data_IF_037699468808
#
_entry.id   IF_037699468808
#
_cell.length_a   1.000
_cell.length_b   1.000
_cell.length_c   1.000
_cell.angle_alpha   90.00
_cell.angle_beta   90.00
_cell.angle_gamma   90.00
#
_symmetry.space_group_name_H-M   'P 1'
#
loop_
_entity.id
_entity.type
_entity.pdbx_description
1 polymer ?
#
# COMPACT_ATOMS: atom_id res chain seq x y z
N UNK A 1 -46.40 15.26 46.66
CA UNK A 1 -47.22 17.00 46.33
C UNK A 1 -46.00 17.21 46.41
N UNK A 2 -44.86 17.51 45.58
CA UNK A 2 -43.89 18.78 45.42
C UNK A 2 -42.72 18.82 46.44
N UNK A 3 -41.51 18.24 45.81
CA UNK A 3 -40.32 18.55 44.70
C UNK A 3 -39.90 19.66 45.20
N UNK A 4 -38.20 20.19 45.55
CA UNK A 4 -37.22 20.02 44.48
C UNK A 4 -35.59 20.33 45.59
N UNK A 5 -34.63 19.92 44.48
CA UNK A 5 -33.09 19.95 44.76
C UNK A 5 -32.22 19.61 45.82
N UNK A 6 -31.56 19.43 45.99
CA UNK A 6 -29.88 19.46 44.95
C UNK A 6 -28.86 20.21 45.16
N UNK A 7 -28.11 19.71 45.37
CA UNK A 7 -26.05 19.83 45.45
C UNK A 7 -25.30 19.26 46.21
N UNK A 8 -24.44 18.76 45.61
CA UNK A 8 -23.27 18.30 46.11
C UNK A 8 -22.32 19.05 45.61
N UNK A 9 -21.05 19.22 45.68
CA UNK A 9 -19.45 19.64 45.45
C UNK A 9 -18.55 20.51 46.34
N UNK A 10 -18.06 20.08 47.43
CA UNK A 10 -16.45 19.77 47.69
C UNK A 10 -16.04 20.91 47.52
N UNK A 11 -15.04 20.80 48.35
CA UNK A 11 -13.70 21.92 48.44
C UNK A 11 -12.55 21.10 48.42
N UNK A 12 -11.40 21.04 48.05
CA UNK A 12 -9.98 21.36 48.34
C UNK A 12 -9.37 21.32 47.12
N UNK A 13 -8.06 22.58 47.66
CA UNK A 13 -7.20 22.52 46.93
C UNK A 13 -5.82 21.90 47.02
N UNK A 14 -4.89 22.11 46.19
CA UNK A 14 -3.83 22.10 46.31
C UNK A 14 -3.00 21.91 44.71
N UNK A 15 -2.11 22.75 44.19
CA UNK A 15 -0.69 22.84 44.54
C UNK A 15 -0.18 24.46 43.32
N UNK A 16 0.65 24.70 44.61
CA UNK A 16 1.60 25.60 44.34
C UNK A 16 2.55 26.22 43.13
N UNK A 17 2.52 27.83 42.83
CA UNK A 17 3.13 28.64 41.57
C UNK A 17 4.18 28.44 42.03
N UNK A 18 5.11 29.45 41.03
CA UNK A 18 6.43 30.08 40.89
C UNK A 18 6.06 31.27 39.97
N UNK A 19 6.35 32.67 40.26
CA UNK A 19 6.00 33.71 40.12
C UNK A 19 7.08 34.04 38.61
N UNK A 20 6.58 35.05 37.70
CA UNK A 20 7.32 36.25 37.29
C UNK A 20 6.16 37.25 37.12
N UNK A 21 6.73 38.95 37.98
CA UNK A 21 5.77 39.70 37.51
C UNK A 21 6.62 41.29 36.61
N UNK A 22 5.71 41.76 36.54
CA UNK A 22 6.10 43.31 35.80
C UNK A 22 6.48 43.57 34.55
N UNK A 23 5.71 44.07 33.10
CA UNK A 23 6.23 45.15 32.61
C UNK A 23 4.79 44.85 31.51
N UNK A 24 3.84 45.40 31.54
CA UNK A 24 3.90 47.20 31.12
C UNK A 24 2.59 47.30 30.48
N UNK A 25 1.78 48.44 30.68
CA UNK A 25 0.54 48.61 30.08
C UNK A 25 0.70 49.30 28.91
N UNK A 26 -0.69 48.67 28.02
CA UNK A 26 -1.08 49.39 26.56
C UNK A 26 -1.42 50.09 26.96
N UNK A 27 -1.81 51.34 25.85
CA UNK A 27 -2.44 52.65 25.83
C UNK A 27 -1.83 53.28 24.52
N UNK A 28 -2.97 53.25 23.35
CA UNK A 28 -2.58 53.94 22.23
C UNK A 28 -3.48 53.62 20.62
N UNK A 29 -4.66 54.15 21.23
CA UNK A 29 -5.58 54.46 19.58
C UNK A 29 -4.73 54.63 18.60
N UNK A 30 -5.35 54.20 17.53
CA UNK A 30 -5.65 54.32 16.08
C UNK A 30 -6.84 54.10 15.50
N UNK A 31 -8.01 55.03 15.46
CA UNK A 31 -9.13 54.68 14.64
C UNK A 31 -8.88 54.55 13.43
N UNK A 32 -10.48 53.72 12.81
CA UNK A 32 -11.05 54.51 11.42
C UNK A 32 -10.47 53.14 10.41
N UNK A 33 -11.79 52.31 9.97
CA UNK A 33 -12.80 52.64 9.21
C UNK A 33 -13.35 51.23 8.90
N UNK A 34 -14.58 51.08 9.02
CA UNK A 34 -16.07 50.44 8.66
C UNK A 34 -15.50 50.41 6.68
N UNK A 35 -15.27 49.89 6.03
CA UNK A 35 -16.76 49.46 4.92
C UNK A 35 -16.85 48.47 4.90
N UNK A 36 -18.22 48.13 4.44
CA UNK A 36 -19.65 47.73 4.26
C UNK A 36 -19.34 46.63 2.32
N UNK A 37 -20.17 45.61 2.72
CA UNK A 37 -20.78 45.12 1.54
C UNK A 37 -20.41 44.55 0.43
N UNK A 38 -21.44 43.07 0.18
CA UNK A 38 -21.69 42.73 -1.04
C UNK A 38 -20.32 41.31 -1.44
N UNK A 39 -20.68 40.22 -1.70
CA UNK A 39 -21.93 39.55 -2.20
C UNK A 39 -22.17 39.65 -4.01
N UNK A 40 -21.19 39.16 -5.11
CA UNK A 40 -21.93 38.51 -6.07
C UNK A 40 -20.99 36.88 -6.68
N UNK A 41 -21.85 36.47 -6.94
CA UNK A 41 -22.44 35.47 -7.99
C UNK A 41 -22.27 36.00 -9.26
N UNK A 42 -21.82 34.45 -9.86
CA UNK A 42 -22.14 34.55 -11.47
C UNK A 42 -21.29 34.91 -12.58
N UNK A 43 -20.74 34.00 -12.95
CA UNK A 43 -20.87 34.04 -14.49
C UNK A 43 -19.23 33.06 -15.57
N UNK A 44 -19.70 32.18 -16.07
CA UNK A 44 -19.26 31.13 -16.89
C UNK A 44 -18.81 31.86 -17.86
N UNK A 45 -17.70 30.39 -18.34
CA UNK A 45 -17.10 29.76 -19.62
C UNK A 45 -16.51 30.75 -20.32
N UNK A 46 -15.23 30.33 -20.70
CA UNK A 46 -14.22 30.13 -21.88
C UNK A 46 -13.80 28.94 -21.90
N UNK A 47 -14.23 28.13 -23.42
CA UNK A 47 -13.57 26.84 -23.70
C UNK A 47 -12.14 27.29 -24.28
N UNK A 48 -11.73 26.12 -24.11
CA UNK A 48 -10.07 25.92 -24.29
C UNK A 48 -9.78 24.42 -24.37
N UNK A 49 -10.17 23.56 -25.81
CA UNK A 49 -9.81 22.11 -25.68
C UNK A 49 -8.49 22.57 -26.34
N UNK A 50 -6.91 21.72 -26.19
CA UNK A 50 -6.31 21.57 -26.68
C UNK A 50 -5.99 20.26 -26.66
N UNK A 51 -5.81 19.30 -27.79
CA UNK A 51 -5.57 17.75 -27.89
C UNK A 51 -4.18 18.05 -27.87
N UNK A 52 -3.84 16.96 -27.08
CA UNK A 52 -1.65 16.32 -27.10
C UNK A 52 -2.16 14.44 -27.43
N UNK A 53 -2.13 14.95 -29.05
CA UNK A 53 -2.29 13.34 -29.62
C UNK A 53 -0.62 12.61 -28.94
N UNK A 54 -0.79 11.85 -29.25
CA UNK A 54 0.42 10.24 -29.36
C UNK A 54 1.28 10.53 -30.32
N UNK A 55 2.29 10.56 -30.01
CA UNK A 55 3.68 10.16 -30.33
C UNK A 55 4.31 8.60 -30.34
N UNK A 56 3.65 8.43 -31.64
CA UNK A 56 3.63 6.65 -32.41
C UNK A 56 5.40 6.30 -32.90
N UNK A 57 6.07 5.72 -32.23
CA UNK A 57 7.35 5.55 -32.20
C UNK A 57 7.71 4.57 -33.55
N UNK A 58 7.98 5.07 -34.93
CA UNK A 58 8.42 4.25 -35.92
C UNK A 58 9.24 3.54 -35.79
N UNK A 59 9.02 2.35 -36.39
CA UNK A 59 10.80 1.39 -36.51
C UNK A 59 11.03 1.85 -38.01
N UNK A 60 12.19 2.45 -37.77
CA UNK A 60 13.27 2.98 -39.05
C UNK A 60 14.14 1.41 -39.45
N UNK A 61 13.30 0.52 -40.49
CA UNK A 61 14.17 -0.31 -41.60
C UNK A 61 15.39 0.88 -42.04
N UNK A 62 16.91 0.12 -42.14
CA UNK A 62 17.77 0.83 -42.87
C UNK A 62 18.25 -0.38 -43.73
N UNK A 63 18.25 -0.85 -44.60
CA UNK A 63 19.11 -1.72 -45.73
C UNK A 63 20.28 -1.04 -46.40
N UNK A 64 21.48 -1.05 -46.25
CA UNK A 64 22.71 -1.35 -47.04
C UNK A 64 22.93 -0.09 -47.26
N UNK A 65 24.70 -0.35 -47.19
CA UNK A 65 25.33 0.06 -48.30
C UNK A 65 26.78 -0.47 -47.99
N UNK A 66 27.28 -1.23 -48.94
CA UNK A 66 28.85 -1.79 -49.59
C UNK A 66 30.10 -1.16 -49.19
N UNK A 67 30.99 -2.08 -48.76
CA UNK A 67 32.37 -1.89 -48.90
C UNK A 67 33.33 -2.82 -48.75
N UNK A 68 34.11 -3.84 -49.38
CA UNK A 68 35.29 -4.19 -49.86
C UNK A 68 36.07 -5.12 -48.86
N UNK A 69 36.23 -6.43 -48.89
CA UNK A 69 37.16 -7.11 -48.39
C UNK A 69 38.94 -6.59 -49.19
N UNK A 70 39.88 -6.87 -48.47
CA UNK A 70 41.24 -7.78 -49.15
C UNK A 70 41.50 -9.10 -47.97
N UNK A 71 42.10 -9.53 -48.97
CA UNK A 71 42.91 -11.02 -49.21
C UNK A 71 44.34 -10.91 -48.24
N UNK A 72 44.92 -11.73 -47.45
CA UNK A 72 45.76 -12.36 -47.59
C UNK A 72 46.16 -13.79 -46.89
N UNK A 73 46.17 -14.88 -47.26
CA UNK A 73 46.93 -15.75 -47.42
C UNK A 73 48.04 -16.17 -45.80
N UNK A 74 47.75 -17.59 -45.51
CA UNK A 74 48.96 -18.27 -44.86
C UNK A 74 48.40 -19.49 -44.04
N UNK A 75 48.51 -20.88 -44.85
CA UNK A 75 48.44 -22.44 -44.47
C UNK A 75 49.65 -22.79 -44.81
N UNK A 76 50.22 -23.63 -44.17
CA UNK A 76 50.08 -25.26 -44.67
C UNK A 76 49.61 -25.81 -43.47
N UNK A 77 49.51 -26.82 -43.28
CA UNK A 77 49.28 -28.54 -44.03
C UNK A 77 49.88 -29.25 -42.59
N UNK A 78 48.97 -30.67 -42.38
CA UNK A 78 48.71 -31.62 -43.06
C UNK A 78 47.86 -32.24 -42.25
N UNK A 79 46.87 -33.32 -42.80
CA UNK A 79 46.86 -34.12 -43.67
C UNK A 79 45.15 -35.01 -43.85
N UNK A 80 45.06 -35.49 -45.21
CA UNK A 80 43.66 -35.51 -45.71
C UNK A 80 43.30 -37.22 -45.77
N UNK A 81 42.00 -37.29 -46.20
CA UNK A 81 41.18 -38.43 -47.20
C UNK A 81 39.84 -39.24 -46.36
N UNK A 82 38.42 -38.21 -47.25
CA UNK A 82 38.43 -38.51 -48.46
C UNK A 82 37.68 -40.17 -48.90
N UNK A 83 36.28 -40.28 -49.00
CA UNK A 83 35.35 -40.14 -50.23
C UNK A 83 34.00 -40.21 -50.18
N UNK A 84 33.20 -39.74 -51.37
CA UNK A 84 32.04 -39.57 -50.89
C UNK A 84 30.95 -40.17 -51.77
N UNK A 85 29.90 -39.73 -52.08
CA UNK A 85 29.04 -40.41 -53.35
C UNK A 85 27.65 -41.10 -52.49
N UNK A 86 26.18 -41.22 -52.74
CA UNK A 86 25.66 -40.96 -53.84
C UNK A 86 24.36 -40.19 -53.58
N UNK A 87 23.70 -39.74 -55.19
CA UNK A 87 22.14 -39.18 -54.59
C UNK A 87 21.36 -39.39 -55.67
N UNK A 88 20.20 -40.23 -55.73
CA UNK A 88 18.85 -40.39 -56.86
C UNK A 88 18.38 -40.43 -56.09
N UNK A 89 16.78 -39.49 -55.98
CA UNK A 89 16.22 -39.37 -56.85
C UNK A 89 14.62 -39.72 -57.61
N UNK A 90 13.88 -39.46 -57.64
CA UNK A 90 12.26 -39.91 -58.42
C UNK A 90 10.98 -40.74 -57.77
N UNK A 91 10.26 -40.21 -57.03
CA UNK A 91 8.58 -40.02 -57.74
C UNK A 91 7.55 -40.85 -58.09
N UNK A 92 6.72 -40.94 -57.78
CA UNK A 92 5.49 -41.26 -58.57
C UNK A 92 4.66 -42.71 -57.69
N UNK A 93 3.38 -41.94 -57.26
CA UNK A 93 2.20 -43.00 -56.91
C UNK A 93 1.67 -44.19 -57.47
N UNK A 94 1.04 -45.19 -57.21
CA UNK A 94 -0.08 -45.57 -56.96
C UNK A 94 -0.76 -46.78 -56.56
N UNK A 95 -2.19 -46.63 -56.27
CA UNK A 95 -2.71 -47.51 -55.47
C UNK A 95 -2.90 -48.85 -55.69
N UNK A 96 -3.44 -50.10 -54.80
CA UNK A 96 -3.99 -50.96 -55.12
C UNK A 96 -4.78 -51.63 -53.78
N UNK A 97 -5.65 -52.24 -54.34
CA UNK A 97 -6.89 -53.12 -53.48
C UNK A 97 -6.52 -53.72 -53.14
N UNK A 98 -6.96 -55.20 -51.91
CA UNK A 98 -6.96 -56.35 -51.68
C UNK A 98 -8.11 -56.60 -50.50
N UNK A 99 -9.17 -56.62 -50.45
CA UNK A 99 -10.53 -58.19 -50.67
C UNK A 99 -10.81 -58.41 -48.75
N UNK A 100 -12.18 -58.50 -49.05
CA UNK A 100 -12.73 -59.08 -47.73
C UNK A 100 -12.78 -60.67 -47.35
N UNK A 101 -13.27 -60.92 -46.49
CA UNK A 101 -14.29 -62.49 -46.13
C UNK A 101 -15.01 -62.38 -44.55
N UNK A 102 -15.98 -63.63 -44.28
CA UNK A 102 -17.37 -62.71 -44.20
C UNK A 102 -18.03 -64.07 -42.86
N UNK A 103 -19.26 -63.61 -42.43
CA UNK A 103 -20.19 -64.77 -41.50
C UNK A 103 -20.97 -63.71 -40.11
N UNK A 104 -22.18 -63.63 -40.20
CA UNK A 104 -23.84 -64.12 -40.78
C UNK A 104 -24.51 -63.39 -40.13
N UNK A 105 -25.66 -62.98 -40.62
CA UNK A 105 -26.96 -62.51 -40.37
C UNK A 105 -27.40 -63.18 -38.64
N UNK A 106 -28.85 -62.66 -37.91
CA UNK A 106 -29.88 -61.17 -38.65
C UNK A 106 -30.51 -60.96 -37.24
N UNK A 107 -31.73 -60.97 -36.81
CA UNK A 107 -32.69 -59.39 -37.03
C UNK A 107 -33.24 -58.80 -35.73
N UNK A 108 -33.40 -57.77 -35.36
CA UNK A 108 -34.54 -56.79 -34.87
C UNK A 108 -34.79 -55.73 -35.55
N UNK A 109 -35.58 -55.71 -36.26
CA UNK A 109 -36.08 -54.16 -37.19
C UNK A 109 -36.52 -53.26 -36.22
N UNK A 110 -36.55 -52.30 -36.68
CA UNK A 110 -37.22 -50.99 -36.30
C UNK A 110 -37.18 -49.74 -37.46
N UNK A 111 -37.48 -50.25 -38.56
CA UNK A 111 -36.94 -49.16 -39.61
C UNK A 111 -37.89 -47.64 -38.94
N UNK A 112 -37.08 -46.54 -39.53
CA UNK A 112 -37.67 -45.56 -40.10
C UNK A 112 -36.47 -45.09 -41.93
N UNK A 113 -37.14 -45.64 -42.26
CA UNK A 113 -36.73 -45.03 -44.06
C UNK A 113 -36.81 -43.25 -44.28
N UNK A 114 -35.76 -43.28 -44.84
CA UNK A 114 -35.49 -42.22 -45.70
C UNK A 114 -36.36 -40.47 -45.42
N UNK A 115 -35.73 -39.59 -45.93
CA UNK A 115 -36.17 -38.64 -46.50
C UNK A 115 -34.36 -37.87 -46.81
N UNK A 116 -34.10 -37.75 -47.80
CA UNK A 116 -33.25 -36.80 -48.28
C UNK A 116 -33.06 -35.42 -48.36
N UNK A 117 -32.29 -35.04 -48.86
CA UNK A 117 -31.43 -33.51 -49.11
C UNK A 117 -31.66 -32.16 -48.87
N UNK A 118 -30.09 -31.65 -49.03
CA UNK A 118 -29.71 -30.33 -49.34
C UNK A 118 -29.67 -29.46 -47.94
N UNK A 119 -28.95 -28.99 -47.94
CA UNK A 119 -28.25 -26.78 -47.81
C UNK A 119 -29.65 -26.30 -47.28
N UNK A 120 -29.75 -25.79 -46.27
CA UNK A 120 -30.16 -24.42 -46.02
C UNK A 120 -29.54 -24.37 -44.59
N UNK A 121 -29.31 -22.84 -45.27
CA UNK A 121 -28.78 -21.50 -44.42
C UNK A 121 -27.22 -21.81 -43.79
N UNK A 122 -26.41 -20.64 -43.82
CA UNK A 122 -25.83 -20.02 -42.94
C UNK A 122 -26.49 -19.38 -41.96
N UNK A 123 -26.63 -20.56 -40.32
CA UNK A 123 -27.34 -19.73 -39.63
C UNK A 123 -25.81 -19.11 -39.01
N UNK A 124 -26.13 -17.59 -39.33
CA UNK A 124 -25.28 -17.07 -38.37
C UNK A 124 -25.54 -16.74 -36.78
N UNK A 125 -24.69 -18.37 -36.37
CA UNK A 125 -24.08 -18.01 -35.03
C UNK A 125 -23.78 -16.77 -34.74
N UNK A 126 -24.69 -15.99 -34.37
CA UNK A 126 -24.07 -15.15 -33.51
C UNK A 126 -23.09 -15.76 -32.56
N UNK A 127 -22.03 -15.28 -32.79
CA UNK A 127 -21.43 -15.52 -31.44
C UNK A 127 -22.23 -14.68 -30.20
N UNK A 128 -22.69 -14.70 -29.45
CA UNK A 128 -23.15 -14.29 -28.11
C UNK A 128 -21.75 -14.04 -27.81
N UNK A 129 -21.25 -12.26 -28.38
CA UNK A 129 -20.17 -12.04 -27.64
C UNK A 129 -21.02 -12.04 -26.28
N UNK A 130 -20.50 -12.71 -25.52
CA UNK A 130 -20.65 -12.62 -23.93
C UNK A 130 -19.82 -11.87 -23.71
N UNK A 131 -20.42 -10.63 -23.52
CA UNK A 131 -19.74 -9.25 -23.11
C UNK A 131 -18.87 -9.50 -21.94
N UNK A 132 -18.08 -9.47 -21.71
CA UNK A 132 -16.86 -9.82 -20.40
C UNK A 132 -17.57 -8.32 -20.21
N UNK A 133 -19.11 -8.40 -18.98
CA UNK A 133 -19.17 -6.91 -18.67
C UNK A 133 -18.20 -7.03 -17.60
N UNK A 134 -17.24 -6.09 -18.04
CA UNK A 134 -16.59 -5.34 -17.24
C UNK A 134 -16.60 -4.96 -16.28
N UNK A 135 -17.41 -5.86 -15.21
CA UNK A 135 -17.71 -6.02 -13.69
C UNK A 135 -16.56 -5.28 -13.46
N UNK A 136 -16.19 -4.62 -13.26
CA UNK A 136 -14.56 -3.91 -12.55
C UNK A 136 -14.78 -4.60 -11.17
N UNK A 137 -13.81 -5.21 -10.94
CA UNK A 137 -13.54 -6.00 -9.68
C UNK A 137 -13.33 -4.88 -8.80
N UNK A 138 -13.73 -4.73 -7.72
CA UNK A 138 -14.20 -3.94 -6.95
C UNK A 138 -12.84 -3.63 -6.09
N UNK A 139 -12.00 -3.34 -5.74
CA UNK A 139 -10.83 -3.44 -5.29
C UNK A 139 -10.48 -4.13 -3.32
N UNK A 140 -9.68 -4.79 -3.38
CA UNK A 140 -9.65 -5.57 -2.28
C UNK A 140 -9.69 -4.74 -1.21
N UNK A 141 -10.90 -5.54 0.27
CA UNK A 141 -10.70 -4.34 1.36
C UNK A 141 -9.25 -4.13 2.10
N UNK A 142 -8.04 -4.69 2.13
CA UNK A 142 -6.81 -4.43 2.99
C UNK A 142 -5.98 -5.25 2.12
N UNK A 143 -4.86 -4.45 2.39
CA UNK A 143 -4.00 -5.39 1.76
C UNK A 143 -3.38 -6.97 1.95
N UNK A 144 -3.86 -7.72 3.47
CA UNK A 144 -3.95 -8.97 3.61
C UNK A 144 -5.53 -9.34 2.57
N UNK A 145 -6.01 -9.18 2.39
CA UNK A 145 -7.03 -9.39 1.29
C UNK A 145 -6.38 -9.87 0.16
N UNK A 146 -6.07 -8.61 -0.28
CA UNK A 146 -4.88 -8.54 -2.01
C UNK A 146 -3.99 -9.89 -1.89
N UNK A 147 -3.38 -9.68 -0.55
CA UNK A 147 -2.22 -10.82 -0.72
C UNK A 147 -3.10 -12.03 -0.86
N UNK A 148 -3.70 -12.62 0.17
CA UNK A 148 -4.63 -13.58 -0.04
C UNK A 148 -5.55 -13.92 -1.75
N UNK A 149 -5.71 -13.05 -1.97
CA UNK A 149 -6.15 -13.83 -3.44
C UNK A 149 -5.16 -13.13 -4.49
N UNK A 150 -4.12 -12.53 -4.49
CA UNK A 150 -2.83 -12.73 -5.40
C UNK A 150 -1.53 -12.99 -4.48
N UNK A 151 -1.23 -14.23 -3.99
CA UNK A 151 -0.01 -13.94 -2.90
C UNK A 151 1.64 -13.68 -3.83
N UNK A 152 1.36 -13.94 -5.00
CA UNK A 152 2.40 -13.46 -5.88
C UNK A 152 3.05 -12.04 -5.96
N UNK A 153 1.91 -11.19 -5.66
CA UNK A 153 1.81 -9.74 -6.06
C UNK A 153 3.25 -9.01 -5.23
N UNK A 154 4.29 -8.23 -5.78
CA UNK A 154 4.94 -7.40 -5.41
C UNK A 154 4.60 -6.88 -4.20
N UNK A 155 5.25 -6.24 -3.43
CA UNK A 155 5.09 -5.01 -2.86
C UNK A 155 4.67 -3.82 -3.42
N UNK A 156 3.91 -2.64 -3.06
CA UNK A 156 3.67 -1.48 -3.88
C UNK A 156 2.39 -0.72 -3.86
N UNK A 157 2.09 0.15 -4.51
CA UNK A 157 0.67 0.75 -4.32
C UNK A 157 -0.50 0.02 -5.20
N UNK A 158 -1.38 0.17 -4.26
CA UNK A 158 -2.43 -0.67 -4.47
C UNK A 158 -3.91 -0.15 -4.06
N UNK A 159 -4.81 0.12 -4.93
CA UNK A 159 -6.36 0.68 -4.64
C UNK A 159 -6.80 -0.44 -3.45
N UNK A 160 -7.32 0.23 -2.50
CA UNK A 160 -8.26 -0.72 -1.51
C UNK A 160 -9.19 0.21 -1.60
N UNK A 161 -10.25 -1.00 -1.13
CA UNK A 161 -12.14 -0.82 -0.75
C UNK A 161 -12.35 -1.42 0.36
N UNK A 162 -12.14 -0.43 1.43
CA UNK A 162 -12.84 -1.34 2.87
C UNK A 162 -14.28 -1.79 2.91
N UNK A 163 -14.81 -0.98 2.23
CA UNK A 163 -16.61 -1.17 2.58
C UNK A 163 -17.12 -1.31 1.12
N UNK A 164 -16.22 -1.56 -0.08
CA UNK A 164 -16.73 -2.32 -1.13
C UNK A 164 -17.93 -1.39 -1.94
N UNK A 165 -18.49 -1.55 -2.26
CA UNK A 165 -19.64 -0.76 -3.04
C UNK A 165 -20.58 0.22 -2.08
N UNK A 166 -19.66 0.47 -0.74
CA UNK A 166 -20.06 1.20 0.33
C UNK A 166 -20.05 2.85 -0.16
N UNK A 167 -20.19 3.56 0.99
CA UNK A 167 -20.23 5.43 0.04
C UNK A 167 -18.82 5.40 0.15
N UNK A 168 -17.37 5.11 0.75
CA UNK A 168 -16.55 5.53 0.84
C UNK A 168 -15.92 4.98 -0.64
N UNK A 169 -15.29 6.11 -1.13
CA UNK A 169 -14.59 5.64 -2.27
C UNK A 169 -13.37 5.20 -2.33
N UNK A 170 -12.99 4.18 -3.07
CA UNK A 170 -11.57 3.36 -2.72
C UNK A 170 -10.43 4.50 -2.77
N UNK A 171 -9.33 3.97 -2.10
CA UNK A 171 -8.29 4.65 -2.02
C UNK A 171 -6.69 4.11 -2.40
N UNK A 172 -5.69 4.57 -2.53
CA UNK A 172 -4.09 3.82 -2.50
C UNK A 172 -3.69 3.57 -1.75
N UNK A 173 -2.71 2.27 -1.09
CA UNK A 173 -2.42 2.36 -0.23
C UNK A 173 -0.77 1.39 -0.66
N UNK A 174 0.12 1.83 0.24
CA UNK A 174 1.33 0.93 0.40
C UNK A 174 1.05 -0.03 0.83
N UNK A 175 1.07 -1.95 0.16
CA UNK A 175 1.11 -2.95 0.79
C UNK A 175 2.33 -3.45 0.92
N UNK A 176 2.88 -3.97 1.59
CA UNK A 176 4.26 -5.06 1.61
C UNK A 176 3.75 -6.16 1.51
N UNK A 177 4.12 -7.03 0.90
CA UNK A 177 3.31 -8.36 0.16
C UNK A 177 4.51 -9.41 0.95
N UNK A 178 5.93 -9.04 1.19
CA UNK A 178 6.40 -9.88 1.42
C UNK A 178 7.23 -9.90 2.90
N UNK A 179 7.50 -9.11 3.97
CA UNK A 179 7.82 -9.13 4.84
C UNK A 179 6.60 -10.09 5.74
N UNK A 180 7.40 -10.69 6.79
CA UNK A 180 6.30 -11.22 7.76
C UNK A 180 5.37 -12.26 7.07
N UNK A 181 5.52 -12.41 5.62
CA UNK A 181 4.29 -13.58 5.40
C UNK A 181 3.30 -12.65 4.51
N UNK A 182 3.78 -10.80 4.20
CA UNK A 182 3.35 -10.61 3.29
C UNK A 182 1.43 -9.84 3.75
N UNK A 183 1.05 -9.00 3.15
CA UNK A 183 -0.43 -8.85 3.32
C UNK A 183 -0.16 -7.06 4.39
N UNK A 184 0.56 -6.40 4.60
CA UNK A 184 0.44 -5.55 5.77
C UNK A 184 0.36 -4.02 4.76
N UNK A 185 -0.32 -3.25 5.34
CA UNK A 185 -1.02 -1.85 4.70
C UNK A 185 -0.01 -0.87 5.85
N UNK A 186 0.85 0.21 4.96
CA UNK A 186 1.89 1.11 5.89
C UNK A 186 0.66 1.86 5.93
N UNK A 187 0.42 2.76 7.72
CA UNK A 187 -0.19 3.42 7.68
C UNK A 187 0.79 5.10 8.64
N UNK A 188 1.75 4.48 8.71
CA UNK A 188 2.92 5.56 9.11
C UNK A 188 3.72 5.56 8.17
N UNK A 189 4.53 6.36 7.62
CA UNK A 189 5.87 6.88 7.24
C UNK A 189 6.75 8.57 7.52
N UNK A 190 7.93 8.22 8.20
CA UNK A 190 8.49 8.68 8.08
C UNK A 190 9.88 9.01 7.80
N UNK A 191 10.17 9.79 6.81
CA UNK A 191 12.06 9.39 6.48
C UNK A 191 12.50 10.74 6.86
N UNK A 192 12.62 10.70 7.58
CA UNK A 192 13.41 12.09 8.48
C UNK A 192 14.86 12.61 8.10
N UNK A 193 14.74 13.42 8.42
CA UNK A 193 16.67 13.77 7.83
C UNK A 193 17.08 14.73 8.83
N UNK A 194 18.25 14.08 9.01
CA UNK A 194 19.24 14.78 10.18
C UNK A 194 19.01 16.63 10.19
N UNK A 195 19.26 16.90 11.66
CA UNK A 195 18.94 18.39 11.80
C UNK A 195 18.15 19.46 10.84
N UNK A 196 17.09 18.89 10.53
CA UNK A 196 15.66 18.85 10.64
C UNK A 196 14.50 18.81 11.33
N UNK A 197 12.87 20.14 11.25
CA UNK A 197 11.97 19.54 11.80
C UNK A 197 11.12 19.77 11.24
N UNK A 198 10.56 19.06 10.16
CA UNK A 198 9.11 19.74 9.40
C UNK A 198 8.02 19.62 9.71
N UNK A 199 6.89 20.13 9.91
CA UNK A 199 6.14 19.56 10.54
C UNK A 199 5.54 18.12 9.98
N UNK A 200 4.74 17.67 11.18
CA UNK A 200 4.14 16.48 10.67
C UNK A 200 2.76 16.13 9.47
N UNK A 201 2.35 15.43 8.89
CA UNK A 201 1.33 15.23 7.95
C UNK A 201 0.51 14.41 8.44
N UNK A 202 -0.75 14.28 9.70
CA UNK A 202 -1.57 13.92 9.49
C UNK A 202 -3.53 13.58 8.55
N UNK A 203 -3.44 12.33 8.49
CA UNK A 203 -4.44 12.67 7.73
C UNK A 203 -4.18 12.15 6.40
N UNK A 204 -2.85 12.06 5.87
CA UNK A 204 -2.15 12.06 4.43
C UNK A 204 -1.62 10.41 4.48
N UNK A 205 -2.27 9.59 3.74
CA UNK A 205 -2.02 8.52 3.38
C UNK A 205 -0.51 8.24 2.90
N UNK A 206 -0.24 7.39 3.54
CA UNK A 206 1.47 7.14 2.95
C UNK A 206 1.47 6.38 2.11
N UNK A 207 1.59 6.78 0.90
CA UNK A 207 1.97 5.43 -0.64
C UNK A 207 3.52 5.22 -0.59
N UNK A 208 4.41 5.00 0.22
CA UNK A 208 5.74 4.96 0.08
C UNK A 208 6.60 4.65 1.58
N UNK A 209 7.11 3.61 1.59
CA UNK A 209 7.80 3.49 3.08
C UNK A 209 8.61 3.94 3.23
N UNK A 210 9.29 4.86 2.33
CA UNK A 210 10.46 6.17 2.41
C UNK A 210 9.87 7.83 2.53
N UNK A 211 7.78 7.63 2.84
CA UNK A 211 7.60 8.76 2.74
C UNK A 211 6.88 9.82 3.75
N UNK A 212 6.70 10.60 4.20
CA UNK A 212 6.71 11.84 5.30
C UNK A 212 4.52 11.96 6.03
N UNK A 213 4.26 11.31 5.98
CA UNK A 213 3.30 11.17 6.25
C UNK A 213 2.33 10.03 7.02
N UNK A 214 1.21 10.17 7.77
CA UNK A 214 0.07 9.04 8.05
C UNK A 214 -1.14 9.15 8.31
N UNK A 215 -1.70 8.00 8.34
CA UNK A 215 -2.87 8.32 8.33
C UNK A 215 -3.64 8.60 10.07
N UNK A 216 -4.82 9.66 9.93
CA UNK A 216 -5.45 9.96 10.81
C UNK A 216 -6.25 9.09 11.63
N UNK A 217 -6.60 9.50 12.87
CA UNK A 217 -7.49 8.19 13.49
C UNK A 217 -8.69 7.94 12.79
N UNK A 218 -10.05 8.89 12.30
CA UNK A 218 -10.78 9.10 11.18
C UNK A 218 -10.71 7.45 10.06
N UNK A 219 -9.48 8.09 9.65
CA UNK A 219 -8.96 6.91 8.15
C UNK A 219 -8.48 5.73 9.03
N UNK A 220 -7.65 5.52 10.07
CA UNK A 220 -7.76 4.18 10.81
C UNK A 220 -8.70 3.55 11.04
N UNK A 221 -10.03 3.83 11.46
CA UNK A 221 -11.26 3.59 12.25
C UNK A 221 -12.36 3.34 10.62
N UNK A 222 -11.70 3.64 9.70
CA UNK A 222 -12.30 3.57 8.36
C UNK A 222 -11.43 1.95 7.43
N UNK A 223 -10.56 1.81 7.96
CA UNK A 223 -9.89 0.53 7.56
C UNK A 223 -10.67 -0.69 7.81
N UNK A 224 -10.95 -1.63 7.01
CA UNK A 224 -11.22 -2.59 7.17
C UNK A 224 -10.33 -3.35 8.69
N UNK A 225 -11.05 -3.85 9.49
CA UNK A 225 -10.40 -4.12 10.96
C UNK A 225 -9.10 -5.59 10.50
N UNK A 226 -8.28 -5.08 11.40
CA UNK A 226 -7.19 -5.66 11.43
C UNK A 226 -6.78 -5.98 13.17
N UNK A 227 -6.10 -6.75 12.56
CA UNK A 227 -5.83 -7.78 14.55
C UNK A 227 -4.01 -7.27 15.02
N UNK A 228 -3.32 -6.84 13.71
CA UNK A 228 -2.31 -6.90 14.43
C UNK A 228 -1.18 -5.42 13.91
N UNK A 229 -0.20 -4.90 14.56
CA UNK A 229 0.50 -3.66 14.09
C UNK A 229 2.04 -4.43 13.86
N UNK A 230 2.72 -3.28 13.21
CA UNK A 230 4.07 -3.83 13.17
C UNK A 230 4.48 -2.71 13.04
N UNK A 231 5.89 -2.13 14.22
CA UNK A 231 6.51 -1.14 13.88
C UNK A 231 7.65 -1.30 13.59
N UNK A 232 8.42 -0.52 13.08
CA UNK A 232 9.92 0.03 12.12
C UNK A 232 10.34 1.07 12.35
N UNK A 233 11.79 0.90 13.30
CA UNK A 233 12.28 2.28 13.10
C UNK A 233 13.91 1.88 13.56
N UNK A 234 14.58 3.14 12.50
CA UNK A 234 16.13 2.99 12.62
C UNK A 234 16.43 4.56 12.57
N UNK A 235 17.68 4.69 12.98
CA UNK A 235 18.59 5.94 12.75
C UNK A 235 19.99 5.78 12.79
N UNK A 236 20.17 7.39 12.22
CA UNK A 236 21.77 7.16 12.00
C UNK A 236 22.81 6.70 13.72
N UNK A 237 22.02 7.49 14.69
CA UNK A 237 22.58 7.93 15.87
C UNK A 237 23.37 6.21 16.29
N UNK A 238 22.78 5.18 16.34
CA UNK A 238 22.98 3.50 16.69
C UNK A 238 22.73 2.82 15.64
N UNK A 239 23.27 1.17 15.94
CA UNK A 239 22.80 0.20 14.79
C UNK A 239 21.42 -0.15 15.33
N UNK A 240 21.09 0.02 16.25
CA UNK A 240 19.86 -1.00 16.57
C UNK A 240 19.11 -0.41 16.13
N UNK A 241 17.37 -1.47 16.17
CA UNK A 241 16.24 -1.40 15.25
C UNK A 241 15.62 -2.00 15.95
N UNK A 242 13.99 -0.86 15.97
CA UNK A 242 12.96 -1.30 16.13
C UNK A 242 12.08 -2.14 14.59
N UNK A 243 12.28 -3.56 14.94
CA UNK A 243 11.19 -4.29 14.01
C UNK A 243 10.53 -5.20 14.76
N UNK A 244 9.19 -5.24 15.08
CA UNK A 244 8.01 -5.93 15.99
C UNK A 244 6.78 -5.68 15.49
N UNK A 245 5.95 -6.91 15.58
CA UNK A 245 4.73 -7.02 15.57
C UNK A 245 3.87 -7.16 17.09
N UNK A 246 2.49 -7.15 17.32
CA UNK A 246 1.94 -7.28 17.67
C UNK A 246 0.29 -7.44 18.11
N UNK A 247 -0.14 -8.24 18.61
CA UNK A 247 -1.28 -8.52 18.32
C UNK A 247 -1.99 -8.64 19.66
N UNK A 248 -1.46 -7.69 20.34
CA UNK A 248 -2.49 -7.66 21.88
C UNK A 248 -3.61 -6.25 21.37
N UNK A 249 -4.77 -7.07 21.79
CA UNK A 249 -5.95 -5.71 21.40
C UNK A 249 -6.03 -4.53 21.82
N UNK A 250 -5.40 -4.45 22.97
CA UNK A 250 -5.05 -3.42 23.47
C UNK A 250 -4.48 -2.37 22.31
N UNK A 251 -3.17 -2.94 22.61
CA UNK A 251 -2.57 -2.50 21.42
C UNK A 251 -3.28 -1.99 19.97
N UNK A 252 -3.41 -2.98 19.57
CA UNK A 252 -4.32 -2.77 18.35
C UNK A 252 -5.61 -1.64 18.40
N UNK A 253 -6.11 -1.93 19.39
CA UNK A 253 -7.34 -1.05 19.66
C UNK A 253 -6.64 0.45 19.99
N UNK A 254 -5.62 0.33 20.52
CA UNK A 254 -4.92 2.12 20.59
C UNK A 254 -4.62 2.60 19.42
N UNK A 255 -3.85 1.56 18.35
CA UNK A 255 -3.34 2.28 17.38
C UNK A 255 -4.42 2.50 16.54
N UNK A 256 -6.03 1.70 16.58
CA UNK A 256 -6.12 1.86 15.62
C UNK A 256 -7.66 3.09 15.67
N UNK A 257 -7.42 3.73 16.57
CA UNK A 257 -8.26 5.64 17.54
C UNK A 257 -9.06 4.97 18.01
N UNK A 258 -9.41 3.81 18.13
CA UNK A 258 -10.78 3.33 19.14
C UNK A 258 -10.85 4.76 20.24
N UNK A 259 -11.99 5.62 20.08
CA UNK A 259 -11.95 6.58 21.18
C UNK A 259 -11.72 6.08 22.99
N UNK A 260 -12.31 4.76 23.26
CA UNK A 260 -12.17 4.41 24.15
C UNK A 260 -11.09 3.38 24.76
N UNK A 261 -10.69 3.73 23.56
CA UNK A 261 -8.44 2.60 24.08
C UNK A 261 -7.67 3.43 25.11
N UNK A 262 -7.20 2.72 26.01
CA UNK A 262 -5.78 2.95 27.08
C UNK A 262 -4.90 3.04 26.39
N UNK A 263 -3.75 2.97 26.59
CA UNK A 263 -2.28 2.97 26.90
C UNK A 263 -1.38 2.64 27.35
N UNK A 264 -2.06 1.53 28.17
CA UNK A 264 -1.11 0.75 29.26
C UNK A 264 0.03 0.21 29.00
N UNK A 265 0.98 0.91 29.69
CA UNK A 265 2.29 0.39 29.49
C UNK A 265 2.99 -1.53 29.18
N UNK A 266 2.14 -1.78 30.00
CA UNK A 266 2.40 -3.61 29.73
C UNK A 266 1.66 -4.07 28.20
N UNK A 267 0.79 -3.61 27.66
CA UNK A 267 0.70 -4.01 26.97
C UNK A 267 1.44 -4.33 25.36
N UNK A 268 2.76 -3.13 25.52
CA UNK A 268 3.63 -3.46 24.90
C UNK A 268 4.99 -4.48 25.16
N UNK A 269 4.94 -4.72 25.90
CA UNK A 269 6.12 -5.39 26.79
C UNK A 269 5.52 -7.15 26.67
N UNK A 270 4.33 -7.12 26.78
CA UNK A 270 3.92 -8.82 27.34
C UNK A 270 3.10 -9.69 26.22
N UNK A 271 3.07 -9.03 25.07
CA UNK A 271 2.69 -9.57 23.51
C UNK A 271 2.87 -9.38 22.34
N UNK A 272 4.56 -9.10 22.45
CA UNK A 272 5.16 -8.94 21.20
C UNK A 272 5.84 -9.72 20.55
N UNK A 273 6.37 -9.51 19.03
CA UNK A 273 7.26 -11.06 18.48
C UNK A 273 8.00 -9.86 18.03
N UNK A 274 9.27 -9.84 18.22
CA UNK A 274 10.45 -9.80 18.03
C UNK A 274 10.57 -10.20 15.99
N UNK A 275 10.74 -9.33 15.06
CA UNK A 275 10.80 -9.41 13.60
C UNK A 275 12.54 -9.41 13.36
N UNK A 276 12.58 -9.92 12.03
CA UNK A 276 14.19 -10.36 11.77
C UNK A 276 14.77 -8.78 11.77
N UNK A 277 15.81 -8.96 12.49
CA UNK A 277 17.10 -7.63 12.33
C UNK A 277 16.61 -6.48 13.94
N UNK A 278 15.56 -6.85 14.16
CA UNK A 278 15.26 -6.36 16.37
C UNK A 278 16.25 -6.54 16.82
N UNK A 279 16.85 -5.65 17.38
CA UNK A 279 17.87 -5.53 18.60
C UNK A 279 17.51 -4.34 19.13
N UNK A 280 16.63 -3.01 19.71
CA UNK A 280 16.00 -2.50 19.95
C UNK A 280 15.87 -2.63 21.77
N UNK A 281 15.83 -1.72 22.72
CA UNK A 281 15.13 -2.15 23.35
C UNK A 281 13.50 -2.07 23.21
N UNK A 282 13.21 -1.53 23.13
CA UNK A 282 11.64 -1.31 22.85
C UNK A 282 11.36 -2.50 21.92
N UNK A 283 10.45 -2.87 22.34
CA UNK A 283 9.47 -2.44 22.90
C UNK A 283 9.43 -3.32 24.52
N UNK A 284 10.66 -4.43 24.17
CA UNK A 284 10.52 -5.17 25.70
C UNK A 284 10.81 -4.24 26.96
N UNK A 285 11.75 -3.20 26.94
CA UNK A 285 11.98 -2.09 27.74
C UNK A 285 10.83 -0.93 28.10
N UNK A 286 10.18 -0.76 27.37
CA UNK A 286 8.92 0.14 27.92
C UNK A 286 8.94 0.65 29.10
N UNK A 287 7.94 0.42 30.26
CA UNK A 287 7.76 1.16 31.53
C UNK A 287 6.96 3.16 31.37
N UNK A 288 6.67 3.46 30.01
CA UNK A 288 5.84 4.38 30.49
C UNK A 288 5.06 4.54 28.88
N UNK A 289 4.05 5.01 28.66
CA UNK A 289 2.99 5.20 27.68
C UNK A 289 2.43 6.21 28.07
N UNK A 290 2.20 7.41 27.39
CA UNK A 290 1.31 8.55 27.53
C UNK A 290 -0.21 8.12 27.72
N UNK A 291 -0.61 8.16 28.39
CA UNK A 291 -1.99 8.09 28.78
C UNK A 291 -2.95 8.91 28.39
N UNK A 292 -3.70 8.44 27.79
CA UNK A 292 -5.22 9.82 27.04
C UNK A 292 -5.61 10.84 28.19
N UNK A 293 -5.60 11.93 28.06
CA UNK A 293 -6.42 12.28 26.65
C UNK A 293 -5.37 12.69 25.82
N UNK A 294 -5.05 12.30 24.18
CA UNK A 294 -4.38 13.02 23.43
C UNK A 294 -5.98 13.92 22.76
N UNK A 295 -5.75 14.61 22.78
CA UNK A 295 -6.76 15.57 22.07
C UNK A 295 -7.12 14.59 20.37
N UNK A 296 -7.77 13.94 20.34
CA UNK A 296 -8.20 12.84 18.78
C UNK A 296 -8.48 13.94 17.44
N UNK A 297 -8.53 15.12 17.46
CA UNK A 297 -7.92 15.81 16.30
C UNK A 297 -6.80 16.30 15.85
N UNK A 298 -5.68 15.82 17.17
CA UNK A 298 -4.28 15.93 16.41
C UNK A 298 -3.49 14.39 16.13
N UNK A 299 -4.39 13.76 16.07
CA UNK A 299 -3.72 12.47 15.61
C UNK A 299 -2.07 11.86 16.25
N UNK A 300 -2.36 12.04 17.65
CA UNK A 300 -1.13 11.92 18.22
C UNK A 300 -0.32 10.19 18.04
N UNK A 301 -1.09 9.71 18.10
CA UNK A 301 -1.35 8.17 18.86
C UNK A 301 0.17 7.51 18.81
N UNK A 302 0.11 7.19 17.09
CA UNK A 302 1.33 6.81 16.78
C UNK A 302 3.12 7.67 16.44
N UNK A 303 2.61 8.69 16.65
CA UNK A 303 3.99 9.81 16.80
C UNK A 303 4.26 10.31 18.14
N UNK A 304 3.80 10.47 19.34
CA UNK A 304 3.70 10.91 20.52
C UNK A 304 3.97 10.01 21.84
N UNK A 305 5.03 9.28 21.26
CA UNK A 305 5.80 7.94 22.76
C UNK A 305 4.33 7.39 22.97
N UNK A 306 4.12 6.87 21.72
CA UNK A 306 3.14 5.45 21.69
C UNK A 306 3.55 4.34 22.88
N UNK A 307 4.62 4.10 22.82
CA UNK A 307 4.82 3.67 24.15
C UNK A 307 6.91 3.94 24.13
N UNK A 308 7.32 3.84 25.43
CA UNK A 308 8.72 4.44 25.46
C UNK A 308 9.20 3.44 26.69
N UNK A 309 10.69 4.42 27.53
CA UNK A 309 11.18 3.62 28.47
C UNK A 309 11.90 5.28 29.12
N UNK A 310 11.16 5.77 29.74
CA UNK A 310 11.76 6.62 30.86
C UNK A 310 13.06 7.32 30.88
N UNK A 311 13.41 8.44 29.81
CA UNK A 311 14.78 9.07 29.66
C UNK A 311 15.81 7.95 29.00
N UNK A 312 15.42 7.04 28.57
CA UNK A 312 15.89 5.63 27.90
C UNK A 312 15.80 5.57 26.44
N UNK A 313 14.91 5.04 26.35
CA UNK A 313 14.49 4.67 24.93
C UNK A 313 12.96 4.76 24.79
N UNK A 314 12.95 5.62 23.53
CA UNK A 314 11.62 5.90 23.43
C UNK A 314 11.56 5.85 21.33
N UNK A 315 10.41 5.78 21.03
CA UNK A 315 9.62 6.30 19.70
C UNK A 315 8.66 7.42 19.65
N UNK A 316 9.35 8.14 19.00
CA UNK A 316 8.47 9.49 18.60
C UNK A 316 9.46 10.24 17.36
N UNK A 317 7.94 11.08 16.96
CA UNK A 317 8.06 11.34 15.73
C UNK A 317 7.22 12.64 15.67
N UNK A 318 8.38 13.48 15.79
CA UNK A 318 8.52 14.85 16.19
C UNK A 318 7.20 15.52 17.35
N UNK A 319 7.67 14.46 18.48
CA UNK A 319 7.23 14.36 19.22
C UNK A 319 7.33 15.72 20.40
N UNK A 320 6.66 16.15 21.24
CA UNK A 320 6.95 17.66 21.81
C UNK A 320 7.29 18.56 20.84
N UNK A 321 6.52 18.37 19.57
CA UNK A 321 7.28 19.50 18.56
C UNK A 321 8.33 19.26 17.90
N UNK A 322 9.77 18.65 18.23
CA UNK A 322 10.97 18.22 17.50
C UNK A 322 11.56 17.19 18.02
N UNK A 323 11.11 16.05 18.45
CA UNK A 323 11.98 15.23 18.79
C UNK A 323 11.74 13.76 18.19
N UNK A 324 12.81 13.78 17.06
CA UNK A 324 12.71 12.54 16.48
C UNK A 324 13.69 10.86 16.76
N UNK A 325 13.29 10.21 17.40
CA UNK A 325 13.71 9.18 18.27
C UNK A 325 12.94 8.03 17.95
N UNK A 326 14.24 7.10 17.95
CA UNK A 326 13.77 5.83 17.64
C UNK A 326 14.86 4.59 18.29
N UNK A 327 14.48 3.84 19.30
CA UNK A 327 15.03 3.67 20.64
C UNK A 327 15.82 4.70 21.44
N UNK A 328 17.31 4.99 21.43
CA UNK A 328 17.56 6.29 22.69
C UNK A 328 17.07 7.26 22.81
N UNK A 329 17.12 7.73 23.38
CA UNK A 329 16.81 9.06 24.09
C UNK A 329 17.94 9.99 23.18
N UNK A 330 17.30 10.70 22.14
CA UNK A 330 18.18 12.01 21.84
C UNK A 330 17.76 13.28 21.98
N UNK A 331 16.31 13.32 22.13
CA UNK A 331 15.66 14.90 22.68
C UNK A 331 15.75 15.54 21.71
N UNK A 332 16.44 15.34 20.06
CA UNK A 332 16.31 16.38 19.62
C UNK A 332 16.04 15.97 17.92
N UNK A 333 15.93 16.61 16.98
CA UNK A 333 16.14 16.27 15.38
C UNK A 333 17.79 16.10 14.97
N UNK A 334 18.50 15.65 15.95
CA UNK A 334 19.98 15.97 14.93
C UNK A 334 20.37 14.18 14.11
N UNK A 335 19.37 13.17 14.26
CA UNK A 335 20.06 12.06 13.55
C UNK A 335 19.18 11.82 12.40
N UNK A 336 19.31 11.37 11.53
CA UNK A 336 18.36 11.12 10.29
C UNK A 336 17.28 9.62 10.88
N UNK A 337 16.46 9.54 10.47
CA UNK A 337 15.55 8.36 11.52
C UNK A 337 14.49 7.89 10.16
N UNK A 338 13.86 6.64 10.20
CA UNK A 338 13.02 5.85 9.54
C UNK A 338 11.74 5.38 10.27
N UNK A 339 10.99 5.93 10.79
CA UNK A 339 9.99 5.54 11.34
C UNK A 339 8.44 4.71 10.68
N UNK A 340 8.19 3.43 10.99
CA UNK A 340 7.25 3.01 10.24
C UNK A 340 6.16 2.90 10.98
N UNK A 341 4.58 2.35 10.89
CA UNK A 341 4.00 2.07 11.28
C UNK A 341 2.48 0.86 10.23
N UNK A 342 2.99 -0.20 10.48
CA UNK A 342 2.21 -1.09 9.35
C UNK A 342 0.81 -1.83 10.59
N UNK A 343 -0.05 -2.58 9.38
CA UNK A 343 -1.56 -2.96 10.16
C UNK A 343 -1.57 -4.26 9.29
N UNK A 344 -2.10 -5.26 9.80
CA UNK A 344 -2.87 -6.32 9.43
C UNK A 344 -3.50 -7.22 10.11
#
# INVERSE_FOLDING_TARGET
>A
MRALAGAVGLLASLVVGCALDASGTASGDFLGEERDSASATDTAIVDALADTALADTTVADTLGTDTTLPDTTTLPDTTARDTAVDSLTVDTADTAVVDTAPVDTAPVDTAVVDTAVADTAVVDTAVVDTAVVDTAVAPAASCKALHALSPSLPSGVYPLDPDGAGPAAPFDAFCDMVTDGGGWTLVLAYAHAAATNPPKVPGTRPTSPTGFSHFGNAQLLSLAAFDTVRFFCSTSLHPRRIHFKTSNADAVSYVRGVPSATNADAMWKTSFTPLEGHTARLPASTSSSPAPPFNPALDLRMTEFPFFEYAVAHFAVAALGSRWECDDWAGSGAHTTLHQVWVR
#
